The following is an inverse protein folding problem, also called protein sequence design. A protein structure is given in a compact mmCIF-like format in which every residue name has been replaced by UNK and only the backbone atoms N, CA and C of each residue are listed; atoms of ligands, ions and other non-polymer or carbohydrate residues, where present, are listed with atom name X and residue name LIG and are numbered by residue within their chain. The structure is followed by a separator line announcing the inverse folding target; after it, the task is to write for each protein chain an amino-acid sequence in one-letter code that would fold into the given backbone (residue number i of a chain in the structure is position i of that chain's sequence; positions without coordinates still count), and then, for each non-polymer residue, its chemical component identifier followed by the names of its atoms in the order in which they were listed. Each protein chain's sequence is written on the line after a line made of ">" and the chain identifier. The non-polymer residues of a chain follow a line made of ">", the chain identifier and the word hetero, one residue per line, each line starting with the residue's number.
data_IF_178928206195
#
_entry.id   IF_178928206195
#
_cell.length_a   1.000
_cell.length_b   1.000
_cell.length_c   1.000
_cell.angle_alpha   90.00
_cell.angle_beta   90.00
_cell.angle_gamma   90.00
#
_symmetry.space_group_name_H-M   'P 1'
#
loop_
_entity.id
_entity.type
_entity.pdbx_description
1 polymer ?
#
# COMPACT_ATOMS: atom_id res chain seq x y z
N UNK A 1 11.86 0.42 8.00
CA UNK A 1 10.99 0.63 7.43
C UNK A 1 10.78 0.50 5.95
N UNK A 2 9.61 0.20 5.17
CA UNK A 2 9.86 0.04 3.47
C UNK A 2 8.76 1.47 3.21
N UNK A 3 9.25 2.32 2.95
CA UNK A 3 7.89 3.39 2.43
C UNK A 3 7.68 3.20 0.61
N UNK A 4 6.53 2.15 0.56
CA UNK A 4 6.02 2.47 -0.65
C UNK A 4 5.49 3.11 -1.80
N UNK A 5 6.20 4.25 -2.71
CA UNK A 5 4.82 5.10 -3.28
C UNK A 5 3.93 4.56 -4.03
N UNK A 6 2.22 4.81 -3.80
CA UNK A 6 1.35 4.20 -4.12
C UNK A 6 0.85 4.89 -5.23
N UNK A 7 0.38 4.47 -6.08
CA UNK A 7 -0.58 4.47 -7.44
C UNK A 7 0.43 5.66 -8.09
N UNK A 8 1.32 4.80 -8.74
CA UNK A 8 2.39 5.47 -9.78
C UNK A 8 2.04 5.55 -11.02
N UNK A 9 1.23 4.66 -11.47
CA UNK A 9 0.67 4.44 -12.62
C UNK A 9 0.62 5.39 -14.17
N UNK A 10 0.46 6.78 -13.61
CA UNK A 10 0.98 7.99 -14.06
C UNK A 10 2.18 8.57 -14.55
N UNK A 11 3.07 7.97 -13.81
CA UNK A 11 4.24 8.92 -13.80
C UNK A 11 5.86 7.74 -14.25
N UNK A 12 5.58 7.44 -15.16
CA UNK A 12 6.73 6.96 -15.52
C UNK A 12 7.67 7.62 -15.54
N UNK A 13 8.19 8.14 -16.06
CA UNK A 13 9.36 9.37 -16.36
C UNK A 13 9.89 9.59 -15.23
N UNK A 14 9.03 10.24 -14.36
CA UNK A 14 9.60 10.31 -13.08
C UNK A 14 10.31 9.00 -11.95
N UNK A 15 9.80 8.11 -12.33
CA UNK A 15 9.80 6.82 -11.83
C UNK A 15 11.09 6.64 -11.92
N UNK A 16 11.55 6.76 -13.80
CA UNK A 16 12.93 5.90 -13.59
C UNK A 16 13.69 7.15 -13.43
N UNK A 17 13.49 8.19 -13.37
CA UNK A 17 14.60 9.49 -12.76
C UNK A 17 14.90 9.19 -11.54
N UNK A 18 14.09 9.10 -10.80
CA UNK A 18 14.07 9.31 -9.35
C UNK A 18 14.34 7.62 -8.89
N UNK A 19 13.93 7.29 -8.98
CA UNK A 19 14.50 5.69 -8.80
C UNK A 19 13.85 5.24 -7.45
N UNK A 20 12.54 5.25 -7.30
CA UNK A 20 12.00 4.93 -6.03
C UNK A 20 12.48 3.09 -5.69
N UNK A 21 12.62 2.41 -4.26
CA UNK A 21 13.30 1.44 -3.87
C UNK A 21 12.12 0.82 -3.95
N UNK A 22 10.76 1.31 -3.85
CA UNK A 22 9.36 0.62 -3.11
C UNK A 22 8.33 0.91 -3.62
N UNK A 23 7.37 0.34 -3.93
CA UNK A 23 6.07 0.92 -4.78
C UNK A 23 5.23 -0.08 -4.50
N UNK A 24 4.10 0.57 -4.34
CA UNK A 24 2.51 -0.36 -4.39
C UNK A 24 1.48 0.38 -5.26
N UNK A 25 1.29 -0.90 -6.29
CA UNK A 25 -0.12 -0.21 -7.07
C UNK A 25 -1.36 -1.73 -7.25
N UNK A 26 -2.17 -1.07 -7.19
CA UNK A 26 -3.29 -1.66 -7.37
C UNK A 26 -3.67 -2.58 -9.07
N UNK A 27 -4.04 -3.95 -8.80
CA UNK A 27 -3.80 -4.55 -10.18
C UNK A 27 -5.00 -4.20 -11.24
N UNK A 28 -5.82 -3.53 -10.90
CA UNK A 28 -6.66 -3.08 -11.99
C UNK A 28 -6.27 -1.43 -12.51
N UNK A 29 -5.00 -0.94 -12.14
CA UNK A 29 -4.06 0.11 -12.34
C UNK A 29 -2.80 0.10 -12.87
N UNK A 30 -2.45 -1.34 -12.73
CA UNK A 30 -0.55 -1.65 -13.31
C UNK A 30 -0.87 -1.43 -14.73
N UNK A 31 0.37 -0.84 -15.01
CA UNK A 31 0.74 -0.88 -16.18
C UNK A 31 2.25 -1.35 -16.59
N UNK A 32 2.36 -1.96 -18.03
CA UNK A 32 3.58 -2.75 -18.39
C UNK A 32 4.69 -1.99 -17.66
N UNK A 33 4.96 -0.54 -17.66
CA UNK A 33 5.90 0.08 -17.57
C UNK A 33 6.50 -0.42 -16.24
N UNK A 34 5.25 -0.33 -15.15
CA UNK A 34 6.09 -0.98 -13.74
C UNK A 34 6.23 -1.94 -13.46
N UNK A 35 5.66 -3.28 -14.92
CA UNK A 35 6.44 -4.54 -14.63
C UNK A 35 7.86 -4.55 -15.15
N UNK A 36 8.25 -3.94 -16.11
CA UNK A 36 9.83 -3.73 -16.33
C UNK A 36 10.50 -3.31 -15.27
N UNK A 37 9.50 -1.71 -14.53
CA UNK A 37 10.51 -0.93 -12.98
C UNK A 37 10.75 -2.18 -11.99
N UNK A 38 9.40 -3.08 -11.67
CA UNK A 38 9.59 -3.95 -10.54
C UNK A 38 10.83 -4.92 -11.00
N UNK A 39 11.35 -5.65 -11.95
CA UNK A 39 11.76 -6.00 -12.19
C UNK A 39 13.74 -5.43 -12.61
N UNK A 40 13.27 -4.03 -12.53
CA UNK A 40 14.81 -3.64 -12.49
C UNK A 40 15.55 -3.20 -11.11
N UNK A 41 16.71 -3.48 -11.08
CA UNK A 41 17.97 -3.11 -9.70
C UNK A 41 17.55 -1.98 -9.17
N UNK A 42 16.42 -1.09 -9.52
CA UNK A 42 16.10 -0.11 -8.80
C UNK A 42 15.04 -0.57 -7.74
N UNK A 43 14.23 -1.16 -7.86
CA UNK A 43 13.22 -1.75 -7.02
C UNK A 43 13.70 -3.09 -6.16
N UNK A 44 13.39 -2.59 -4.77
CA UNK A 44 13.76 -3.55 -3.86
C UNK A 44 12.69 -4.35 -3.52
N UNK A 45 11.18 -3.80 -4.01
CA UNK A 45 10.05 -4.17 -3.11
C UNK A 45 8.84 -3.75 -4.15
N UNK A 46 7.69 -4.66 -4.29
CA UNK A 46 6.97 -4.05 -4.61
C UNK A 46 5.67 -5.32 -4.30
N UNK A 47 4.76 -4.34 -3.82
CA UNK A 47 3.29 -4.89 -3.43
C UNK A 47 2.35 -4.74 -4.33
N UNK A 48 1.69 -5.87 -4.59
CA UNK A 48 0.11 -5.72 -5.66
C UNK A 48 -0.83 -5.52 -4.55
N UNK A 49 -1.87 -4.42 -4.94
CA UNK A 49 -2.91 -4.26 -4.07
C UNK A 49 -3.87 -5.00 -4.61
N UNK A 50 -4.56 -5.91 -4.78
CA UNK A 50 -6.28 -6.34 -5.05
C UNK A 50 -6.69 -5.52 -5.95
N UNK A 51 -6.87 -3.99 -5.45
CA UNK A 51 -7.97 -3.44 -5.71
C UNK A 51 -9.18 -2.85 -5.29
N UNK A 52 -9.44 -3.80 -4.81
CA UNK A 52 -11.07 -4.45 -4.13
C UNK A 52 -11.41 -2.76 -3.82
N UNK A 53 -10.23 -1.34 -2.99
CA UNK A 53 -10.91 -0.49 -2.36
C UNK A 53 -11.93 0.49 -3.85
N UNK A 54 -11.74 0.21 -5.38
CA UNK A 54 -11.82 0.80 -6.19
C UNK A 54 -13.54 0.67 -6.60
N UNK A 55 -13.49 -0.45 -6.39
CA UNK A 55 -15.04 -1.29 -6.51
C UNK A 55 -15.88 -1.06 -5.02
N UNK A 56 -15.36 -0.65 -3.79
CA UNK A 56 -16.41 -0.33 -2.40
C UNK A 56 -16.66 1.36 -2.48
N UNK A 57 -16.35 2.29 -3.63
CA UNK A 57 -16.57 3.70 -4.09
C UNK A 57 -17.81 3.47 -5.04
N UNK A 58 -18.31 2.27 -5.87
CA UNK A 58 -18.94 2.30 -7.26
C UNK A 58 -20.16 1.80 -6.90
N UNK A 59 -21.49 2.42 -7.23
CA UNK A 59 -22.69 1.88 -7.04
C UNK A 59 -22.87 0.13 -8.12
N UNK A 60 -21.82 -0.28 -8.62
CA UNK A 60 -21.66 -1.27 -9.60
C UNK A 60 -21.98 -2.63 -9.02
N UNK A 61 -21.28 -2.78 -7.35
CA UNK A 61 -21.10 -4.00 -7.06
C UNK A 61 -22.14 -5.16 -6.75
N UNK A 62 -23.29 -4.73 -7.42
CA UNK A 62 -24.57 -5.63 -7.30
C UNK A 62 -24.07 -7.08 -8.52
N UNK A 63 -23.02 -7.13 -9.11
CA UNK A 63 -23.24 -7.55 -10.53
C UNK A 63 -21.55 -8.50 -10.67
N UNK A 64 -20.77 -8.34 -9.95
CA UNK A 64 -19.26 -8.82 -9.82
C UNK A 64 -19.13 -10.15 -9.64
N UNK A 65 -18.32 -10.82 -10.51
CA UNK A 65 -18.26 -12.28 -9.78
C UNK A 65 -16.90 -12.46 -9.12
N UNK A 66 -16.76 -12.48 -7.45
CA UNK A 66 -15.73 -12.13 -7.00
C UNK A 66 -14.84 -13.45 -7.35
N UNK A 67 -15.03 -14.57 -7.47
CA UNK A 67 -14.32 -15.87 -8.16
C UNK A 67 -13.76 -15.29 -9.13
N UNK A 68 -14.29 -15.44 -10.37
CA UNK A 68 -13.60 -14.99 -11.57
C UNK A 68 -12.57 -13.50 -11.34
N UNK A 69 -12.98 -12.47 -10.16
CA UNK A 69 -11.92 -11.83 -10.27
C UNK A 69 -10.97 -12.36 -10.06
N UNK A 70 -10.86 -13.14 -8.75
CA UNK A 70 -9.69 -13.78 -8.17
C UNK A 70 -8.82 -14.74 -8.31
N UNK A 71 -9.81 -15.51 -9.81
CA UNK A 71 -9.04 -16.18 -10.94
C UNK A 71 -8.14 -15.55 -12.06
N UNK A 72 -8.49 -14.38 -12.30
CA UNK A 72 -7.98 -13.56 -12.92
C UNK A 72 -6.48 -12.72 -12.56
N UNK A 73 -6.82 -12.19 -10.93
CA UNK A 73 -5.97 -12.05 -10.48
C UNK A 73 -4.86 -12.60 -10.17
N UNK A 74 -5.11 -13.77 -9.94
CA UNK A 74 -4.09 -15.37 -9.51
C UNK A 74 -3.25 -15.05 -11.00
N UNK A 75 -4.15 -15.28 -12.03
CA UNK A 75 -3.15 -15.62 -13.57
C UNK A 75 -2.03 -14.42 -13.59
N UNK A 76 -2.50 -12.87 -13.22
CA UNK A 76 -1.85 -11.88 -13.41
C UNK A 76 -0.66 -12.18 -12.15
N UNK A 77 -1.06 -12.68 -11.22
CA UNK A 77 0.51 -12.57 -10.36
C UNK A 77 1.15 -14.19 -10.60
N UNK A 78 0.97 -14.61 -10.86
CA UNK A 78 1.35 -15.92 -11.66
C UNK A 78 2.48 -15.90 -12.88
N UNK A 79 1.47 -15.53 -13.95
CA UNK A 79 1.88 -14.91 -15.33
C UNK A 79 3.51 -13.73 -14.88
N UNK A 80 3.30 -13.39 -14.17
CA UNK A 80 4.78 -11.80 -13.69
C UNK A 80 5.48 -12.11 -12.57
N UNK A 81 5.40 -13.25 -12.25
CA UNK A 81 5.61 -13.92 -10.69
C UNK A 81 6.11 -12.93 -9.46
N UNK A 82 5.05 -12.31 -9.31
CA UNK A 82 4.68 -11.70 -8.49
C UNK A 82 4.74 -11.76 -6.89
N UNK A 83 6.05 -11.58 -5.75
CA UNK A 83 6.02 -12.10 -4.77
C UNK A 83 5.18 -11.63 -4.12
N UNK A 84 4.87 -10.52 -3.30
CA UNK A 84 4.28 -9.64 -2.21
C UNK A 84 2.66 -9.28 -2.94
N UNK A 85 1.69 -9.90 -2.35
CA UNK A 85 0.69 -8.94 -3.24
C UNK A 85 -0.66 -9.05 -2.20
N UNK A 86 -1.46 -8.38 -1.90
CA UNK A 86 -2.58 -8.60 -0.72
C UNK A 86 -3.61 -9.23 -1.23
N UNK A 87 -4.55 -10.00 0.13
CA UNK A 87 -5.88 -10.23 -0.34
C UNK A 87 -6.46 -9.61 -1.19
N UNK A 88 -8.13 -9.79 -1.29
CA UNK A 88 -9.14 -8.85 -1.44
C UNK A 88 -10.06 -8.19 -0.22
N UNK A 89 -9.20 -6.96 0.08
CA UNK A 89 -9.90 -5.99 1.29
C UNK A 89 -11.33 -6.10 0.81
N UNK A 90 -12.70 -6.74 0.87
CA UNK A 90 -13.65 -6.71 0.99
C UNK A 90 -14.32 -7.36 1.76
N UNK A 91 -14.41 -7.36 2.85
CA UNK A 91 -15.35 -7.69 4.46
C UNK A 91 -16.59 -6.69 4.04
N UNK A 92 -16.18 -5.52 3.50
CA UNK A 92 -17.60 -4.60 3.97
C UNK A 92 -18.94 -4.46 2.95
N UNK A 93 -18.39 -5.82 1.98
CA UNK A 93 -19.31 -6.17 0.60
C UNK A 93 -19.87 -7.46 1.02
N UNK A 94 -18.81 -8.74 0.92
CA UNK A 94 -19.31 -9.69 0.79
C UNK A 94 -19.27 -10.50 2.35
N UNK A 95 -18.66 -10.21 3.51
CA UNK A 95 -18.55 -10.24 5.04
C UNK A 95 -17.44 -10.96 4.70
N UNK A 96 -16.42 -11.39 6.07
CA UNK A 96 -15.14 -12.09 6.73
C UNK A 96 -15.18 -13.81 5.89
N UNK A 97 -16.19 -14.85 5.77
CA UNK A 97 -16.39 -15.80 5.76
C UNK A 97 -16.09 -16.10 3.99
N UNK A 98 -16.91 -14.94 3.33
CA UNK A 98 -16.64 -14.92 2.02
C UNK A 98 -15.06 -14.68 1.58
N UNK A 99 -14.80 -13.94 2.33
CA UNK A 99 -13.07 -13.26 1.89
C UNK A 99 -11.99 -14.30 2.53
N UNK A 100 -12.05 -15.00 3.86
CA UNK A 100 -11.39 -16.65 3.57
C UNK A 100 -11.47 -17.08 2.70
N UNK A 101 -13.02 -17.50 2.30
CA UNK A 101 -12.82 -18.52 0.85
C UNK A 101 -12.44 -17.44 -0.32
N UNK A 102 -12.28 -16.94 -0.63
CA UNK A 102 -11.48 -16.14 -1.75
C UNK A 102 -9.97 -16.20 -1.57
N UNK A 103 -9.64 -15.86 -0.56
CA UNK A 103 -8.13 -16.14 0.05
C UNK A 103 -7.60 -17.37 -0.10
N UNK A 104 -8.47 -18.13 0.12
CA UNK A 104 -8.20 -19.82 0.22
C UNK A 104 -7.97 -20.08 -1.37
N UNK A 105 -9.06 -19.77 -2.25
CA UNK A 105 -8.98 -19.51 -3.47
C UNK A 105 -7.58 -19.00 -4.39
N UNK A 106 -7.68 -17.65 -3.75
CA UNK A 106 -6.38 -17.43 -4.44
C UNK A 106 -4.70 -18.21 -3.53
N UNK A 107 -4.74 -18.68 -2.59
CA UNK A 107 -3.65 -19.13 -2.27
C UNK A 107 -3.53 -20.76 -3.30
N UNK A 108 -4.82 -21.58 -2.96
CA UNK A 108 -4.98 -22.47 -4.06
C UNK A 108 -4.51 -22.33 -5.45
N UNK A 109 -4.45 -21.20 -5.90
CA UNK A 109 -4.44 -20.93 -7.74
C UNK A 109 -3.20 -20.49 -7.63
N UNK A 110 -2.36 -19.51 -6.53
CA UNK A 110 -0.84 -18.86 -6.95
C UNK A 110 0.31 -19.67 -5.94
N UNK A 111 -0.46 -20.75 -5.25
CA UNK A 111 0.77 -21.75 -4.50
C UNK A 111 1.33 -20.75 -3.28
N UNK A 112 1.13 -19.54 -3.32
CA UNK A 112 1.49 -18.52 -2.85
C UNK A 112 0.50 -17.57 -1.67
N UNK A 113 1.46 -17.32 -0.19
CA UNK A 113 0.76 -16.54 0.66
C UNK A 113 0.47 -15.21 0.45
N UNK A 114 -1.01 -14.66 0.62
CA UNK A 114 -1.03 -13.39 0.41
C UNK A 114 -0.91 -12.50 1.62
N UNK A 115 -0.61 -11.60 1.53
CA UNK A 115 -0.38 -10.39 2.40
C UNK A 115 -2.04 -10.03 3.05
N UNK A 116 -2.11 -10.65 4.24
CA UNK A 116 -3.72 -10.91 5.03
C UNK A 116 -3.94 -9.07 5.44
N UNK A 117 -5.32 -8.82 4.79
CA UNK A 117 -5.50 -7.25 5.25
C UNK A 117 -6.70 -7.39 6.20
N UNK A 118 -5.67 -6.97 7.88
CA UNK A 118 -6.88 -6.75 8.67
C UNK A 118 -7.41 -6.10 9.15
N UNK A 119 -8.94 -5.49 10.02
CA UNK A 119 -9.62 -4.73 10.08
C UNK A 119 -10.04 -4.61 11.36
N UNK A 120 -10.23 -3.78 12.16
CA UNK A 120 -10.92 -3.38 13.22
C UNK A 120 -12.05 -4.08 13.39
N UNK A 121 -12.97 -4.44 12.78
CA UNK A 121 -14.32 -5.49 12.67
C UNK A 121 -13.93 -6.59 12.84
N UNK A 122 -13.01 -7.70 12.54
CA UNK A 122 -12.64 -8.69 12.48
C UNK A 122 -12.17 -8.92 14.21
N UNK A 123 -11.49 -8.00 15.03
CA UNK A 123 -11.67 -8.21 16.35
C UNK A 123 -10.00 -8.69 16.94
N UNK A 124 -9.75 -8.90 17.54
CA UNK A 124 -8.27 -8.65 18.75
C UNK A 124 -8.23 -10.21 18.43
N UNK A 125 -8.91 -11.39 18.30
CA UNK A 125 -8.52 -13.07 18.34
C UNK A 125 -7.87 -13.23 16.81
N UNK A 126 -8.98 -12.70 15.82
CA UNK A 126 -8.59 -12.60 14.07
C UNK A 126 -7.25 -12.39 14.20
N UNK A 127 -7.01 -10.85 14.79
CA UNK A 127 -5.30 -11.00 14.27
C UNK A 127 -4.47 -11.68 15.04
N UNK A 128 -4.78 -12.27 15.79
CA UNK A 128 -3.58 -12.94 16.61
C UNK A 128 -3.64 -14.49 15.64
N UNK A 129 -4.78 -14.99 15.37
CA UNK A 129 -5.08 -16.21 14.79
C UNK A 129 -4.04 -15.48 13.23
N UNK A 130 -4.61 -14.62 12.35
CA UNK A 130 -3.65 -14.18 11.02
C UNK A 130 -1.99 -14.68 11.38
N UNK A 131 -1.64 -13.14 12.41
CA UNK A 131 -0.14 -13.71 12.73
C UNK A 131 0.11 -14.44 12.87
N UNK A 132 -0.20 -15.46 13.38
CA UNK A 132 0.18 -16.85 13.86
C UNK A 132 0.23 -18.02 12.24
N UNK A 133 -0.46 -17.59 10.75
CA UNK A 133 -1.16 -18.49 10.04
C UNK A 133 0.27 -17.87 8.78
N UNK A 134 0.03 -16.34 8.83
CA UNK A 134 0.65 -15.40 7.66
C UNK A 134 2.25 -14.71 7.98
N UNK A 135 2.89 -14.95 7.31
CA UNK A 135 4.78 -14.68 7.23
C UNK A 135 4.59 -12.65 7.11
N UNK A 136 3.47 -12.30 6.47
CA UNK A 136 3.14 -10.75 6.50
C UNK A 136 1.61 -10.13 6.62
N UNK A 137 1.33 -9.48 7.56
CA UNK A 137 -0.33 -8.73 6.80
C UNK A 137 0.09 -7.30 7.24
N UNK A 138 -1.09 -7.07 6.87
CA UNK A 138 -1.94 -5.40 7.04
C UNK A 138 -2.61 -5.38 7.71
N UNK A 139 -2.52 -3.41 8.10
CA UNK A 139 -3.69 -3.15 9.19
C UNK A 139 -4.13 -2.75 7.88
N UNK A 140 -5.36 -2.71 7.49
CA UNK A 140 -6.65 -2.25 6.97
C UNK A 140 -6.90 -1.04 6.81
N UNK A 141 -8.37 -0.45 6.80
CA UNK A 141 -9.49 0.51 7.11
C UNK A 141 -8.90 2.21 7.94
N UNK A 142 -7.16 1.95 7.71
CA UNK A 142 -7.03 3.58 8.11
C UNK A 142 -7.33 4.40 7.28
N UNK A 143 -7.23 4.83 6.35
CA UNK A 143 -7.85 5.49 5.27
C UNK A 143 -9.28 5.78 4.87
N UNK A 144 -10.42 4.50 5.29
CA UNK A 144 -11.44 4.06 5.53
C UNK A 144 -11.89 5.01 6.88
N UNK A 145 -10.77 5.56 7.71
CA UNK A 145 -11.21 6.21 8.80
C UNK A 145 -12.27 4.91 9.89
N UNK A 146 -11.47 3.90 9.49
CA UNK A 146 -12.34 2.80 10.81
C UNK A 146 -11.40 2.87 12.00
N UNK A 147 -10.11 2.88 11.99
CA UNK A 147 -9.34 3.42 12.80
C UNK A 147 -9.11 4.62 12.59
N UNK A 148 -9.25 5.96 13.81
CA UNK A 148 -8.99 6.94 13.76
C UNK A 148 -7.84 7.42 14.45
N UNK A 149 -7.39 8.59 14.29
CA UNK A 149 -6.02 8.81 15.06
C UNK A 149 -5.68 8.78 16.44
N UNK A 150 -6.76 9.07 16.81
CA UNK A 150 -6.60 9.12 18.55
C UNK A 150 -6.91 7.28 19.07
N UNK A 151 -6.58 6.01 17.95
CA UNK A 151 -6.68 5.01 18.13
C UNK A 151 -4.93 4.23 17.21
N UNK A 152 -4.42 4.93 17.11
CA UNK A 152 -2.72 4.66 16.32
C UNK A 152 -1.99 4.10 17.51
N UNK A 153 -2.25 4.84 19.00
CA UNK A 153 -1.63 4.67 20.29
C UNK A 153 -1.71 2.73 20.19
N UNK A 154 -2.78 2.19 19.22
CA UNK A 154 -3.00 0.79 19.72
C UNK A 154 -1.69 -0.16 18.56
N UNK A 155 -1.37 1.09 17.62
CA UNK A 155 0.01 0.32 16.83
C UNK A 155 1.04 -0.24 17.40
N UNK A 156 1.57 0.29 18.30
CA UNK A 156 2.50 -0.56 18.60
C UNK A 156 2.23 -2.03 19.23
N UNK A 157 1.06 -2.05 19.62
CA UNK A 157 -0.05 -3.34 20.53
C UNK A 157 0.12 -4.94 19.04
N UNK A 158 0.05 -3.95 18.18
CA UNK A 158 -0.10 -5.49 16.88
C UNK A 158 0.75 -5.24 15.87
N UNK A 159 2.09 -4.48 16.04
CA UNK A 159 3.28 -4.47 15.45
C UNK A 159 3.97 -5.48 16.58
N UNK A 160 4.44 -5.19 17.85
CA UNK A 160 4.70 -6.01 17.99
C UNK A 160 4.02 -7.66 18.81
N UNK A 161 2.98 -7.71 18.50
CA UNK A 161 2.38 -9.25 18.17
C UNK A 161 2.70 -9.64 16.61
N UNK A 162 2.84 -9.03 16.15
CA UNK A 162 3.52 -9.56 14.50
C UNK A 162 4.49 -10.22 15.00
N UNK A 163 5.50 -9.22 15.56
CA UNK A 163 6.40 -9.70 15.55
C UNK A 163 7.46 -10.55 16.29
N UNK A 164 6.45 -10.58 17.71
CA UNK A 164 6.45 -12.23 18.56
C UNK A 164 6.18 -13.24 18.03
N UNK A 165 5.00 -13.10 16.74
CA UNK A 165 4.84 -14.39 16.34
C UNK A 165 5.84 -14.42 14.62
N UNK A 166 6.48 -13.89 14.79
CA UNK A 166 7.80 -14.04 13.51
C UNK A 166 6.83 -13.13 12.12
N UNK A 167 5.95 -12.69 12.62
CA UNK A 167 5.08 -11.94 11.12
C UNK A 167 5.90 -10.40 10.97
N UNK A 168 5.46 -10.05 9.45
CA UNK A 168 6.17 -9.04 9.13
C UNK A 168 4.52 -7.93 9.46
N UNK A 169 4.75 -6.44 9.24
CA UNK A 169 3.39 -5.88 9.30
C UNK A 169 3.17 -4.66 8.33
N UNK A 170 2.51 -4.70 7.45
CA UNK A 170 2.54 -3.69 6.41
C UNK A 170 1.00 -2.24 7.36
N UNK A 171 1.40 -1.20 7.16
CA UNK A 171 0.49 0.16 7.47
C UNK A 171 -0.53 0.33 6.15
N UNK A 172 -1.06 -0.12 5.45
CA UNK A 172 -2.34 -0.18 4.57
C UNK A 172 -2.82 1.46 4.23
N UNK A 173 -2.04 2.33 3.31
CA UNK A 173 -2.83 3.57 3.72
C UNK A 173 -1.82 4.59 4.32
N UNK A 174 -1.00 3.93 4.97
CA UNK A 174 -0.39 4.72 6.42
C UNK A 174 0.84 5.55 5.96
N UNK A 175 0.51 7.27 5.92
CA UNK A 175 1.47 8.21 5.74
C UNK A 175 2.53 8.14 6.84
N UNK A 176 3.88 8.25 6.37
CA UNK A 176 4.65 8.48 7.71
C UNK A 176 4.98 9.71 7.96
N UNK A 177 4.08 10.47 7.93
CA UNK A 177 3.97 12.01 8.20
C UNK A 177 3.02 12.24 9.76
N UNK A 178 2.64 10.97 9.70
CA UNK A 178 1.48 10.55 11.00
C UNK A 178 2.27 10.16 12.46
N UNK A 179 3.64 10.11 12.22
CA UNK A 179 4.49 9.94 12.86
C UNK A 179 5.08 8.01 12.67
N UNK A 180 6.17 7.83 13.52
CA UNK A 180 6.65 6.10 12.96
C UNK A 180 5.81 5.38 14.50
N UNK A 181 5.33 4.79 14.27
CA UNK A 181 5.70 3.20 14.98
C UNK A 181 5.85 1.99 15.32
N UNK A 182 6.99 2.06 14.08
CA UNK A 182 7.45 0.83 13.44
C UNK A 182 7.14 -0.34 13.26
N UNK A 183 6.24 0.26 12.14
CA UNK A 183 6.16 -0.70 10.62
C UNK A 183 7.05 -1.38 10.56
N UNK A 184 7.21 -2.76 9.67
CA UNK A 184 7.86 -2.98 8.62
C UNK A 184 7.73 -2.50 7.15
N UNK A 185 6.95 -1.94 7.11
CA UNK A 185 6.58 -1.11 5.64
C UNK A 185 5.13 -0.74 5.68
N UNK A 186 5.18 0.65 4.92
CA UNK A 186 3.68 1.48 4.81
C UNK A 186 3.63 1.60 3.18
N UNK A 187 2.45 1.86 2.66
CA UNK A 187 2.23 3.05 1.34
C UNK A 187 1.54 4.07 1.70
N UNK A 188 1.64 5.21 0.85
CA UNK A 188 1.28 6.29 0.68
C UNK A 188 1.04 6.72 -0.52
N UNK A 189 -0.09 7.33 -0.74
CA UNK A 189 -0.60 8.33 -1.86
C UNK A 189 -0.24 9.90 -1.88
N UNK A 190 0.24 10.13 -0.04
CA UNK A 190 0.51 11.37 0.41
C UNK A 190 1.73 12.50 -0.67
N UNK A 191 2.27 11.55 -1.83
CA UNK A 191 3.11 12.05 -2.47
C UNK A 191 2.55 12.83 -3.86
N UNK A 192 1.55 12.71 -3.79
CA UNK A 192 0.04 13.57 -5.01
C UNK A 192 -0.31 14.59 -4.41
N UNK A 193 0.77 15.69 -3.98
CA UNK A 193 0.18 16.54 -3.76
C UNK A 193 -0.74 17.91 -4.21
N UNK A 194 -0.49 17.15 -5.92
CA UNK A 194 -1.32 18.63 -6.32
C UNK A 194 -3.10 18.21 -5.94
N UNK A 195 -3.32 17.20 -5.58
CA UNK A 195 -4.80 16.90 -4.63
C UNK A 195 -4.85 17.53 -3.56
N UNK A 196 -3.67 17.76 -3.00
CA UNK A 196 -3.43 18.65 -1.63
C UNK A 196 -3.24 20.40 -1.57
N UNK A 197 -2.47 20.57 -2.80
CA UNK A 197 -1.77 21.79 -2.82
C UNK A 197 -1.13 21.24 -1.95
N UNK A 198 -0.21 20.78 -1.88
CA UNK A 198 0.54 20.48 -0.86
C UNK A 198 2.11 19.83 -1.61
N UNK A 199 3.21 20.61 -1.25
CA UNK A 199 4.57 20.09 -1.43
C UNK A 199 5.05 19.58 -0.14
N UNK A 200 6.26 18.72 -0.66
CA UNK A 200 6.88 18.02 0.42
C UNK A 200 8.81 18.26 0.23
N UNK A 201 9.46 18.71 1.33
CA UNK A 201 10.86 18.55 0.72
C UNK A 201 11.28 17.70 2.16
N UNK A 202 12.45 16.73 1.97
CA UNK A 202 12.62 16.43 2.69
C UNK A 202 14.57 17.06 3.11
N UNK A 203 14.48 17.12 4.44
CA UNK A 203 15.83 17.96 5.18
C UNK A 203 16.70 17.40 5.42
N UNK A 204 17.09 15.67 4.62
CA UNK A 204 17.89 14.77 5.04
C UNK A 204 17.69 14.23 6.51
N UNK A 205 16.51 14.33 6.83
CA UNK A 205 15.89 13.62 8.50
C UNK A 205 14.70 13.46 8.44
N UNK A 206 13.74 14.38 8.14
CA UNK A 206 12.33 14.23 7.80
C UNK A 206 11.65 14.90 6.26
N UNK A 207 10.48 14.54 6.13
CA UNK A 207 9.89 15.09 5.35
C UNK A 207 8.61 16.33 6.08
N UNK A 208 9.24 17.33 5.35
CA UNK A 208 8.53 18.36 5.80
C UNK A 208 7.63 19.06 4.15
N UNK A 209 6.00 19.66 5.24
CA UNK A 209 4.97 20.10 4.52
C UNK A 209 6.06 21.56 4.00
N UNK A 210 5.87 22.40 2.77
CA UNK A 210 5.99 23.42 2.25
C UNK A 210 4.90 24.31 3.10
N UNK A 211 4.91 25.82 3.31
CA UNK A 211 4.20 26.43 3.48
C UNK A 211 3.62 26.73 2.30
N UNK A 212 2.08 26.63 2.32
CA UNK A 212 1.08 26.70 0.90
C UNK A 212 1.49 27.87 0.48
N UNK A 213 2.01 28.55 -0.57
CA UNK A 213 1.90 29.75 -1.44
C UNK A 213 0.79 30.25 -2.35
N UNK A 214 0.54 31.65 -2.24
CA UNK A 214 -0.87 31.53 -2.84
C UNK A 214 -0.99 31.13 -4.58
N UNK A 215 -1.71 30.56 -4.96
CA UNK A 215 -2.02 30.71 -6.69
C UNK A 215 -0.94 29.12 -7.00
N UNK A 216 -0.60 28.52 -6.33
CA UNK A 216 0.28 27.23 -7.28
C UNK A 216 -0.50 26.92 -8.16
N UNK A 217 -1.61 26.48 -7.98
CA UNK A 217 -2.15 25.34 -8.77
C UNK A 217 -2.48 25.95 -9.98
N UNK A 218 -2.56 27.62 -10.27
CA UNK A 218 -2.44 28.00 -11.72
C UNK A 218 -1.20 28.36 -12.45
N UNK A 219 0.01 27.77 -11.84
CA UNK A 219 0.90 28.36 -12.19
C UNK A 219 1.99 27.34 -12.44
N UNK A 220 1.45 25.59 -12.07
CA UNK A 220 2.18 24.83 -12.64
C UNK A 220 1.41 23.48 -13.08
N UNK A 221 1.92 22.88 -13.97
CA UNK A 221 0.65 21.27 -13.83
C UNK A 221 0.72 20.57 -13.05
N UNK A 222 0.22 19.66 -13.13
CA UNK A 222 0.22 18.68 -11.74
C UNK A 222 0.90 17.91 -12.04
N UNK A 223 1.79 17.29 -13.16
CA UNK A 223 2.91 16.90 -13.44
C UNK A 223 4.17 17.34 -12.78
N UNK A 224 4.42 18.27 -13.29
CA UNK A 224 5.35 18.94 -12.53
C UNK A 224 5.42 18.97 -11.26
N UNK A 225 4.29 19.37 -10.58
CA UNK A 225 3.93 19.14 -9.09
C UNK A 225 4.26 17.95 -8.42
N UNK A 226 3.98 16.67 -8.93
CA UNK A 226 3.86 15.67 -8.42
C UNK A 226 5.23 15.19 -8.73
N UNK A 227 5.65 15.50 -9.89
CA UNK A 227 7.16 15.38 -10.21
C UNK A 227 7.94 15.51 -9.28
N UNK A 228 7.85 16.84 -8.41
CA UNK A 228 8.94 17.10 -7.50
C UNK A 228 8.98 17.00 -6.43
N UNK A 229 7.68 16.25 -5.91
CA UNK A 229 6.96 15.61 -5.03
C UNK A 229 7.47 13.84 -4.84
N UNK A 230 7.61 13.24 -6.23
CA UNK A 230 8.25 12.12 -6.39
C UNK A 230 9.61 12.13 -5.92
N UNK A 231 10.08 12.77 -6.38
CA UNK A 231 11.40 13.44 -6.13
C UNK A 231 11.97 13.13 -4.58
N UNK A 232 11.32 14.17 -3.65
CA UNK A 232 11.11 14.18 -2.17
C UNK A 232 10.83 12.86 -1.46
N UNK A 233 9.58 12.20 -1.52
CA UNK A 233 9.74 11.27 -1.11
C UNK A 233 10.34 10.27 -1.98
N UNK A 234 11.29 9.91 -2.53
CA UNK A 234 12.23 8.92 -3.39
C UNK A 234 13.24 9.17 -2.36
N UNK A 235 13.95 10.20 -2.38
CA UNK A 235 15.00 10.39 -1.08
C UNK A 235 14.34 9.92 0.08
N UNK A 236 13.89 10.14 0.77
CA UNK A 236 13.25 9.71 1.70
C UNK A 236 12.98 8.23 2.12
N UNK A 237 12.25 7.94 0.79
CA UNK A 237 12.30 6.19 0.91
C UNK A 237 13.34 5.81 1.02
N UNK A 238 14.92 6.07 0.48
CA UNK A 238 16.05 6.00 0.60
C UNK A 238 16.51 6.17 1.83
N UNK A 239 16.24 7.54 2.41
CA UNK A 239 16.72 7.52 3.76
C UNK A 239 16.14 6.39 4.33
N UNK A 240 14.96 6.32 4.66
CA UNK A 240 14.31 5.36 5.94
C UNK A 240 14.45 3.77 5.26
N UNK A 241 14.97 3.39 4.57
CA UNK A 241 15.53 2.29 3.55
C UNK A 241 16.84 1.74 4.08
N UNK A 242 17.75 2.89 4.43
CA UNK A 242 19.30 2.51 5.11
C UNK A 242 19.51 2.28 6.58
N UNK A 243 18.25 3.15 7.09
CA UNK A 243 18.19 3.35 8.86
C UNK A 243 17.71 1.70 9.20
N UNK A 244 16.77 1.02 8.05
CA UNK A 244 15.42 0.07 8.82
C UNK A 244 16.14 -1.38 8.31
N UNK A 245 17.82 -1.59 8.15
CA UNK A 245 18.29 -2.36 7.89
C UNK A 245 19.64 -2.78 8.94
#
# INVERSE_FOLDING_TARGET
>A
MRLHLAGTYGYKEPIFKYKPPYLLESYISIRPWQLEYIKSPYCKGFILDSGAFTFMNSKKNAKLDWEEYVMKYADFINKYDIELFAELDIDSIVGLRKVEELRDLLEAETGKQPIVVWHKSRGKQDFLDTVASYPYVAIGGIVAKEIKKSEYKYFPWFIRKAHEYGAQIHGMGFSPLNGNYGFDSVDTTSWVGSKYSQLYKFDGKKLVPLPKKKNWRRKVSCFVFNEYNIREWTAYAKYLDKRGG
#
